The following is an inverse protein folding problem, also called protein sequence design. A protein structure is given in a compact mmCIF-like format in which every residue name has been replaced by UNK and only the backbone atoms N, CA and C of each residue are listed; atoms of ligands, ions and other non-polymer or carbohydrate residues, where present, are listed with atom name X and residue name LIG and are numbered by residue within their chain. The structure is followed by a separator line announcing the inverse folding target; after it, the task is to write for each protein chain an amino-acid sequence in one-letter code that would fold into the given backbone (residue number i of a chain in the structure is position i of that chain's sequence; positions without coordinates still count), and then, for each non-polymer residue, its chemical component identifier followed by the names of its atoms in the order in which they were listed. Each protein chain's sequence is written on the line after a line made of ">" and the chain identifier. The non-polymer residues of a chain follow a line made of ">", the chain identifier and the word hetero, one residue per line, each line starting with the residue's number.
data_IF_574894224105
#
_entry.id   IF_574894224105
#
_cell.length_a   1.000
_cell.length_b   1.000
_cell.length_c   1.000
_cell.angle_alpha   90.00
_cell.angle_beta   90.00
_cell.angle_gamma   90.00
#
_symmetry.space_group_name_H-M   'P 1'
#
loop_
_entity.id
_entity.type
_entity.pdbx_description
1 polymer ?
#
# COMPACT_ATOMS: atom_id res chain seq x y z
N UNK A 1 -37.60 -17.88 -11.11
CA UNK A 1 -36.26 -17.53 -12.19
C UNK A 1 -36.05 -18.25 -13.22
N UNK A 2 -35.71 -17.69 -14.60
CA UNK A 2 -34.98 -18.76 -16.13
C UNK A 2 -34.00 -18.38 -15.84
N UNK A 3 -33.50 -20.24 -15.84
CA UNK A 3 -32.08 -20.56 -15.90
C UNK A 3 -30.62 -19.80 -16.60
N UNK A 4 -31.16 -19.19 -17.52
CA UNK A 4 -30.53 -17.82 -18.49
C UNK A 4 -30.71 -16.93 -16.46
N UNK A 5 -31.26 -16.29 -16.59
CA UNK A 5 -30.71 -15.38 -15.47
C UNK A 5 -29.90 -15.67 -14.33
N UNK A 6 -30.33 -16.75 -13.94
CA UNK A 6 -29.55 -17.43 -12.66
C UNK A 6 -27.89 -17.51 -13.31
N UNK A 7 -27.52 -18.16 -14.66
CA UNK A 7 -26.27 -17.95 -14.99
C UNK A 7 -25.47 -16.71 -15.13
N UNK A 8 -26.42 -15.62 -15.58
CA UNK A 8 -26.24 -14.43 -15.73
C UNK A 8 -25.50 -13.69 -14.19
N UNK A 9 -26.30 -13.80 -13.41
CA UNK A 9 -25.86 -13.54 -12.05
C UNK A 9 -24.57 -14.05 -11.79
N UNK A 10 -24.09 -15.42 -12.03
CA UNK A 10 -23.27 -16.39 -11.33
C UNK A 10 -22.31 -15.69 -12.22
N UNK A 11 -21.92 -15.30 -13.55
CA UNK A 11 -21.30 -14.70 -13.95
C UNK A 11 -20.49 -13.31 -13.85
N UNK A 12 -21.86 -12.43 -13.31
CA UNK A 12 -21.34 -11.09 -12.14
C UNK A 12 -20.77 -11.40 -10.74
N UNK A 13 -21.63 -12.09 -10.27
CA UNK A 13 -20.84 -12.82 -9.09
C UNK A 13 -19.03 -13.15 -9.22
N UNK A 14 -18.67 -13.63 -10.03
CA UNK A 14 -17.23 -14.27 -10.42
C UNK A 14 -16.64 -13.08 -10.96
N UNK A 15 -16.73 -12.14 -11.85
CA UNK A 15 -16.50 -10.94 -12.28
C UNK A 15 -16.10 -9.86 -11.03
N UNK A 16 -17.04 -10.10 -10.15
CA UNK A 16 -16.95 -8.94 -8.90
C UNK A 16 -15.88 -9.09 -7.84
N UNK A 17 -15.93 -10.55 -7.98
CA UNK A 17 -14.39 -11.26 -7.23
C UNK A 17 -13.42 -11.18 -7.88
N UNK A 18 -13.30 -11.67 -8.94
CA UNK A 18 -12.03 -11.37 -9.89
C UNK A 18 -11.09 -9.99 -9.80
N UNK A 19 -12.13 -8.75 -9.77
CA UNK A 19 -12.01 -6.91 -9.59
C UNK A 19 -11.57 -7.25 -8.05
N UNK A 20 -12.16 -7.75 -7.06
CA UNK A 20 -11.39 -7.48 -5.53
C UNK A 20 -10.33 -8.38 -5.46
N UNK A 21 -9.86 -9.41 -5.90
CA UNK A 21 -8.52 -10.19 -6.28
C UNK A 21 -7.22 -8.98 -6.62
N UNK A 22 -7.68 -8.58 -7.69
CA UNK A 22 -7.49 -7.84 -9.12
C UNK A 22 -6.59 -6.54 -7.58
N UNK A 23 -7.26 -6.23 -7.12
CA UNK A 23 -7.49 -4.88 -6.01
C UNK A 23 -6.49 -4.88 -5.01
N UNK A 24 -6.94 -6.16 -4.32
CA UNK A 24 -5.71 -6.63 -3.44
C UNK A 24 -4.43 -6.80 -3.79
N UNK A 25 -3.96 -7.76 -4.88
CA UNK A 25 -2.80 -7.62 -5.84
C UNK A 25 -2.09 -6.05 -5.79
N UNK A 26 -3.03 -5.17 -6.39
CA UNK A 26 -2.72 -3.58 -6.79
C UNK A 26 -2.36 -2.88 -4.88
N UNK A 27 -3.37 -3.28 -4.49
CA UNK A 27 -2.42 -3.37 -2.70
C UNK A 27 -1.25 -3.24 -2.51
N UNK A 28 -0.97 -4.91 -2.35
CA UNK A 28 0.11 -5.35 -1.91
C UNK A 28 1.90 -5.01 -3.08
N UNK A 29 0.82 -4.82 -4.64
CA UNK A 29 2.09 -4.31 -5.46
C UNK A 29 2.76 -2.83 -4.65
N UNK A 30 1.67 -2.13 -4.30
CA UNK A 30 1.90 -0.47 -3.57
C UNK A 30 2.79 -0.87 -2.47
N UNK A 31 1.97 -1.81 -1.24
CA UNK A 31 2.99 -1.81 -0.51
C UNK A 31 4.03 -2.06 -0.35
N UNK A 32 4.91 -2.85 -1.46
CA UNK A 32 6.58 -3.60 -1.97
C UNK A 32 6.94 -2.12 -2.60
N UNK A 33 6.20 -1.34 -3.47
CA UNK A 33 7.01 -0.22 -4.18
C UNK A 33 7.34 0.67 -2.51
N UNK A 34 6.21 1.20 -1.71
CA UNK A 34 6.42 2.31 -0.66
C UNK A 34 7.87 1.46 0.64
N UNK A 35 7.95 0.22 0.25
CA UNK A 35 9.10 -0.62 1.38
C UNK A 35 10.51 -0.22 0.40
N UNK A 36 10.25 -0.07 -0.97
CA UNK A 36 11.50 -0.25 -1.54
C UNK A 36 12.06 1.35 -1.60
N UNK A 37 10.93 2.42 -1.34
CA UNK A 37 11.12 3.82 -1.21
C UNK A 37 12.50 3.80 0.28
N UNK A 38 11.40 3.11 1.31
CA UNK A 38 12.25 3.15 2.66
C UNK A 38 13.67 2.54 2.40
N UNK A 39 13.44 1.34 2.03
CA UNK A 39 15.15 0.98 1.58
C UNK A 39 16.34 1.93 1.01
N UNK A 40 15.26 2.65 -0.09
CA UNK A 40 16.21 4.12 -1.06
C UNK A 40 17.07 5.23 0.07
N UNK A 41 15.97 5.08 0.85
CA UNK A 41 15.97 6.29 1.95
C UNK A 41 16.80 6.13 2.90
N UNK A 42 17.05 4.66 3.69
CA UNK A 42 17.89 4.11 4.59
C UNK A 42 18.83 4.13 3.47
N UNK A 43 19.53 3.31 2.28
CA UNK A 43 20.81 3.08 1.54
C UNK A 43 21.28 4.71 1.34
N UNK A 44 20.50 5.49 0.78
CA UNK A 44 21.12 6.78 0.99
C UNK A 44 21.97 7.20 2.24
N UNK A 45 21.27 7.08 3.16
CA UNK A 45 21.92 7.75 4.57
C UNK A 45 22.82 6.77 4.71
N UNK A 46 23.19 5.63 4.20
CA UNK A 46 24.67 4.70 4.08
C UNK A 46 25.53 4.97 3.33
N UNK A 47 24.63 5.32 1.97
CA UNK A 47 26.23 6.06 1.46
C UNK A 47 26.55 7.58 1.78
N UNK A 48 26.20 8.25 2.23
CA UNK A 48 26.30 10.03 1.74
C UNK A 48 26.17 10.28 3.47
N UNK A 49 26.59 9.21 4.80
CA UNK A 49 26.92 9.21 5.48
C UNK A 49 27.76 10.55 6.19
N UNK A 50 28.98 10.17 5.43
CA UNK A 50 30.30 10.66 5.89
C UNK A 50 30.54 12.16 5.18
N UNK A 51 29.38 12.69 3.76
CA UNK A 51 29.56 13.81 3.25
C UNK A 51 29.16 15.01 3.93
N UNK A 52 29.73 15.95 4.20
CA UNK A 52 29.83 17.46 4.56
C UNK A 52 28.99 18.30 3.32
N UNK A 53 27.50 18.60 3.56
CA UNK A 53 26.71 18.87 4.96
C UNK A 53 25.81 17.24 5.18
N UNK A 54 25.78 16.87 6.24
CA UNK A 54 24.71 15.85 6.19
C UNK A 54 23.75 16.40 5.94
N UNK A 55 22.86 17.24 6.12
CA UNK A 55 21.62 17.35 6.19
C UNK A 55 20.53 17.44 4.98
N UNK A 56 21.65 17.33 4.00
CA UNK A 56 21.40 17.36 2.35
C UNK A 56 20.70 15.77 1.99
N UNK A 57 21.88 14.76 2.63
CA UNK A 57 21.40 13.23 2.43
C UNK A 57 19.92 13.17 3.23
N UNK A 58 19.97 13.79 4.74
CA UNK A 58 18.52 13.26 4.72
C UNK A 58 17.42 13.93 4.45
N UNK A 59 17.60 15.35 3.93
CA UNK A 59 16.30 16.05 3.14
C UNK A 59 16.11 14.81 2.16
N UNK A 60 16.74 14.75 1.11
CA UNK A 60 16.80 13.62 -0.20
C UNK A 60 16.17 11.93 0.33
N UNK A 61 16.54 12.16 1.62
CA UNK A 61 15.76 10.50 1.99
C UNK A 61 14.59 11.02 2.56
N UNK A 62 14.39 11.72 3.36
CA UNK A 62 12.78 12.27 4.19
C UNK A 62 11.96 12.09 2.63
N UNK A 63 12.46 12.54 1.50
CA UNK A 63 11.40 12.67 -0.20
C UNK A 63 10.72 11.72 -0.48
N UNK A 64 11.48 10.51 -0.17
CA UNK A 64 11.82 9.19 -0.36
C UNK A 64 10.49 8.47 0.77
N UNK A 65 10.94 9.32 2.08
CA UNK A 65 10.13 8.78 3.30
C UNK A 65 8.49 9.09 2.85
N UNK A 66 8.73 10.21 2.29
CA UNK A 66 7.25 11.16 2.12
C UNK A 66 6.61 9.99 0.90
N UNK A 67 6.96 10.06 -0.37
CA UNK A 67 6.59 8.74 -1.10
C UNK A 67 5.62 7.70 -0.77
N UNK A 68 6.37 6.88 0.48
CA UNK A 68 6.33 5.95 0.74
C UNK A 68 5.30 5.87 1.76
N UNK A 69 5.21 7.01 2.46
CA UNK A 69 3.60 7.31 3.35
C UNK A 69 2.71 7.74 2.34
N UNK A 70 3.13 8.69 1.04
CA UNK A 70 1.62 8.59 0.15
C UNK A 70 1.20 7.54 -0.56
N UNK A 71 1.95 6.90 -0.99
CA UNK A 71 1.96 5.58 -1.26
C UNK A 71 1.29 4.75 -0.78
N UNK A 72 1.36 4.35 0.69
CA UNK A 72 0.49 3.66 1.29
C UNK A 72 -0.85 3.83 1.62
N UNK A 73 -0.96 5.65 1.70
CA UNK A 73 -2.43 5.81 2.12
C UNK A 73 -3.47 6.16 0.55
N UNK A 74 -2.72 5.87 -0.38
CA UNK A 74 -3.20 6.04 -1.91
C UNK A 74 -3.45 4.43 -2.05
N UNK A 75 -2.89 3.88 -1.42
CA UNK A 75 -3.50 2.37 -2.02
C UNK A 75 -4.31 1.90 -0.57
N UNK A 76 -3.97 2.11 0.16
CA UNK A 76 -5.87 2.06 1.62
C UNK A 76 -6.66 2.36 1.00
N UNK A 77 -6.68 4.04 0.34
CA UNK A 77 -7.86 4.45 0.18
C UNK A 77 -8.54 3.89 -1.39
N UNK A 78 -7.77 3.49 -2.09
CA UNK A 78 -7.84 2.99 -3.82
C UNK A 78 -8.85 1.14 -2.80
N UNK A 79 -8.09 0.68 -2.13
CA UNK A 79 -8.38 -0.58 -1.26
C UNK A 79 -9.82 -0.74 -1.02
N UNK A 80 -10.02 0.60 -0.76
CA UNK A 80 -11.31 0.46 0.57
C UNK A 80 -12.59 1.32 -0.39
N UNK A 81 -12.56 2.25 -0.96
CA UNK A 81 -13.32 2.62 -2.34
C UNK A 81 -13.49 1.33 -3.19
N UNK A 82 -13.05 0.02 -3.40
CA UNK A 82 -13.02 -0.73 -4.40
C UNK A 82 -14.06 -1.66 -3.84
N UNK A 83 -13.42 -2.04 -2.49
CA UNK A 83 -14.98 -3.23 -1.43
C UNK A 83 -15.55 -2.35 -1.22
N UNK A 84 -15.81 -1.34 -0.94
CA UNK A 84 -17.23 -0.53 -0.50
C UNK A 84 -18.26 -1.01 -1.77
N UNK A 85 -17.88 -1.04 -3.07
CA UNK A 85 -18.48 -1.06 -4.47
C UNK A 85 -18.82 -2.64 -4.78
N UNK A 86 -18.33 -3.47 -4.49
CA UNK A 86 -18.07 -4.75 -5.40
C UNK A 86 -19.18 -5.57 -3.64
N UNK A 87 -20.20 -6.25 -4.12
CA UNK A 87 -20.49 -7.33 -3.29
C UNK A 87 -19.42 -8.79 -3.72
N UNK A 88 -19.55 -9.19 -2.19
CA UNK A 88 -18.49 -10.73 -2.37
C UNK A 88 -19.77 -11.68 -1.82
N UNK A 89 -19.34 -12.56 -2.83
CA UNK A 89 -20.17 -14.12 -2.47
C UNK A 89 -19.16 -14.98 -2.41
N UNK A 90 -18.26 -15.37 -3.22
CA UNK A 90 -17.53 -16.56 -3.23
C UNK A 90 -16.02 -17.02 -2.70
N UNK A 91 -15.63 -15.63 -3.25
CA UNK A 91 -14.01 -15.31 -2.62
C UNK A 91 -13.67 -15.29 -1.19
N UNK A 92 -12.69 -16.05 -0.94
CA UNK A 92 -11.66 -15.43 0.63
C UNK A 92 -11.02 -13.85 0.39
N UNK A 93 -12.17 -12.95 0.16
CA UNK A 93 -11.38 -11.70 0.40
C UNK A 93 -10.90 -10.92 1.71
N UNK A 94 -10.10 -10.05 1.86
CA UNK A 94 -9.76 -9.67 3.25
C UNK A 94 -10.49 -8.42 3.00
N UNK A 95 -10.78 -8.26 4.45
CA UNK A 95 -11.64 -7.24 5.07
C UNK A 95 -11.13 -5.88 4.43
N UNK A 96 -11.75 -5.00 4.91
CA UNK A 96 -11.72 -3.10 5.13
C UNK A 96 -10.24 -2.94 5.86
N UNK A 97 -10.44 -3.54 7.21
CA UNK A 97 -10.08 -3.44 8.59
C UNK A 97 -8.35 -4.08 8.31
N UNK A 98 -8.23 -5.09 7.67
CA UNK A 98 -6.74 -5.56 6.93
C UNK A 98 -5.58 -4.32 6.13
N UNK A 99 -6.73 -3.68 4.96
CA UNK A 99 -5.75 -2.81 4.63
C UNK A 99 -5.25 -1.93 5.73
N UNK A 100 -6.56 -1.31 6.25
CA UNK A 100 -6.40 -0.40 7.30
C UNK A 100 -4.84 -0.62 7.67
N UNK A 101 -5.00 -1.85 8.59
CA UNK A 101 -4.14 -2.11 9.98
C UNK A 101 -2.04 -2.17 9.03
N UNK A 102 -2.28 -2.70 7.84
CA UNK A 102 -1.17 -3.11 7.23
C UNK A 102 -0.65 -1.82 6.79
N UNK A 103 -1.57 -0.60 6.34
CA UNK A 103 -0.80 0.54 5.76
C UNK A 103 -0.40 1.44 6.92
N UNK A 104 -1.44 0.95 7.59
CA UNK A 104 -0.84 1.65 9.75
C UNK A 104 0.40 1.72 10.13
N UNK A 105 0.46 0.07 10.04
CA UNK A 105 2.04 -0.42 10.41
C UNK A 105 2.85 0.04 10.04
N UNK A 106 2.53 -0.33 8.06
CA UNK A 106 4.07 0.29 7.68
C UNK A 106 4.22 2.06 7.42
N UNK A 107 3.73 3.00 7.87
CA UNK A 107 3.58 4.21 7.51
C UNK A 107 3.69 4.84 8.96
N UNK A 108 3.62 3.96 10.52
CA UNK A 108 3.99 4.06 11.61
C UNK A 108 6.12 3.76 11.46
N UNK A 109 6.36 2.90 10.65
CA UNK A 109 7.36 2.29 10.44
C UNK A 109 8.58 3.12 9.92
N UNK A 110 7.48 3.76 8.87
CA UNK A 110 8.48 5.08 8.02
C UNK A 110 8.25 6.22 8.73
N UNK A 111 7.57 6.55 9.63
CA UNK A 111 7.85 8.00 10.55
C UNK A 111 8.82 7.42 11.69
N UNK A 112 9.00 6.45 12.15
CA UNK A 112 9.78 5.94 12.62
C UNK A 112 11.41 6.13 12.34
N UNK A 113 11.30 5.38 11.06
CA UNK A 113 12.78 5.65 9.98
C UNK A 113 13.37 6.91 10.23
N UNK A 114 12.33 8.00 9.68
CA UNK A 114 12.40 9.33 9.48
C UNK A 114 12.61 9.81 10.99
N UNK A 115 12.28 9.77 12.11
CA UNK A 115 12.43 10.03 12.98
C UNK A 115 14.09 9.87 13.63
N UNK A 116 14.37 8.42 13.48
CA UNK A 116 15.81 7.86 13.72
C UNK A 116 16.86 8.34 12.66
N UNK A 117 16.58 8.93 11.52
CA UNK A 117 17.16 9.54 10.35
C UNK A 117 17.59 10.91 10.96
N UNK A 118 16.50 11.71 11.58
CA UNK A 118 17.46 13.12 12.04
C UNK A 118 17.82 13.30 13.33
N UNK A 119 17.39 12.22 14.01
CA UNK A 119 18.06 11.96 15.58
C UNK A 119 19.36 11.57 16.06
N UNK A 120 19.88 10.56 14.74
CA UNK A 120 21.41 10.41 14.51
C UNK A 120 22.31 11.76 13.55
#
# INVERSE_FOLDING_TARGET
>A
MSDQNELAEERTDWAEDRTSLANERTFAGWMRTGMASIAVAIGLRAVFGAFEPTWVAKAVASIFLAAALFMFWSAQRQAKRTHSRLSQRDASIKTPRYFIIVAVTMALGTIGTGITLWSL
#
